data_IF_271326948085
#
_entry.id   IF_271326948085
#
_cell.length_a   1.000
_cell.length_b   1.000
_cell.length_c   1.000
_cell.angle_alpha   90.00
_cell.angle_beta   90.00
_cell.angle_gamma   90.00
#
_symmetry.space_group_name_H-M   'P 1'
#
loop_
_entity.id
_entity.type
_entity.pdbx_description
1 polymer ?
#
# COMPACT_ATOMS: atom_id res chain seq x y z
N UNK A 1 -52.83 -11.46 -26.57
CA UNK A 1 -51.83 -12.35 -27.01
C UNK A 1 -50.34 -11.26 -26.70
N UNK A 2 -50.22 -10.16 -27.11
CA UNK A 2 -49.06 -9.76 -27.67
C UNK A 2 -49.02 -8.78 -26.16
N UNK A 3 -49.59 -8.52 -25.32
CA UNK A 3 -49.42 -7.71 -23.71
C UNK A 3 -48.72 -8.72 -22.77
N UNK A 4 -49.18 -10.31 -22.97
CA UNK A 4 -48.47 -11.70 -22.34
C UNK A 4 -46.76 -11.47 -22.62
N UNK A 5 -46.73 -11.41 -24.15
CA UNK A 5 -45.42 -11.32 -24.43
C UNK A 5 -44.19 -10.49 -24.28
N UNK A 6 -44.81 -9.31 -24.16
CA UNK A 6 -43.94 -7.78 -23.44
C UNK A 6 -44.21 -8.24 -21.86
N UNK A 7 -44.69 -8.93 -20.98
CA UNK A 7 -44.30 -8.95 -19.80
C UNK A 7 -43.93 -10.11 -19.23
N UNK A 8 -43.37 -10.90 -20.63
CA UNK A 8 -42.74 -12.01 -20.18
C UNK A 8 -41.05 -11.27 -20.47
N UNK A 9 -40.87 -10.87 -21.55
CA UNK A 9 -39.58 -9.55 -21.80
C UNK A 9 -39.08 -8.78 -20.86
N UNK A 10 -39.83 -8.12 -20.32
CA UNK A 10 -39.51 -7.02 -18.95
C UNK A 10 -39.29 -7.77 -18.10
N UNK A 11 -39.67 -9.66 -17.58
CA UNK A 11 -39.47 -10.39 -16.62
C UNK A 11 -38.34 -10.80 -17.01
N UNK A 12 -38.03 -11.41 -17.76
CA UNK A 12 -36.66 -11.64 -18.50
C UNK A 12 -35.34 -10.48 -18.68
N UNK A 13 -35.68 -9.27 -18.99
CA UNK A 13 -34.48 -8.33 -19.01
C UNK A 13 -34.37 -7.67 -17.19
N UNK A 14 -35.47 -7.58 -16.34
CA UNK A 14 -35.04 -7.77 -15.01
C UNK A 14 -34.32 -8.92 -14.28
N UNK A 15 -34.46 -10.21 -15.08
CA UNK A 15 -33.74 -10.92 -14.18
C UNK A 15 -32.48 -11.45 -14.89
N UNK A 16 -32.17 -10.91 -15.60
CA UNK A 16 -31.17 -10.36 -16.99
C UNK A 16 -30.06 -9.40 -16.09
N UNK A 17 -30.41 -8.16 -15.66
CA UNK A 17 -30.32 -7.62 -14.47
C UNK A 17 -29.75 -8.16 -13.51
N UNK A 18 -30.82 -8.49 -12.54
CA UNK A 18 -30.12 -9.56 -11.13
C UNK A 18 -29.45 -10.07 -11.49
N UNK A 19 -28.80 -10.72 -12.52
CA UNK A 19 -28.23 -12.22 -13.13
C UNK A 19 -26.90 -11.44 -13.57
N UNK A 20 -26.97 -10.16 -13.46
CA UNK A 20 -24.99 -9.81 -14.52
C UNK A 20 -24.77 -9.50 -12.83
N UNK A 21 -25.19 -8.99 -11.50
CA UNK A 21 -24.24 -9.10 -10.77
C UNK A 21 -23.98 -10.73 -10.33
N UNK A 22 -23.26 -11.60 -10.83
CA UNK A 22 -22.04 -12.36 -10.28
C UNK A 22 -21.36 -11.39 -8.93
N UNK A 23 -21.51 -12.31 -8.02
CA UNK A 23 -21.14 -11.93 -7.13
C UNK A 23 -19.44 -11.56 -7.11
N UNK A 24 -18.55 -10.63 -6.82
CA UNK A 24 -17.22 -10.38 -7.22
C UNK A 24 -16.81 -11.08 -6.32
N UNK A 25 -15.80 -12.54 -7.20
CA UNK A 25 -14.87 -13.01 -6.75
C UNK A 25 -14.44 -12.38 -5.37
N UNK A 26 -14.49 -12.86 -3.90
CA UNK A 26 -14.10 -12.66 -2.91
C UNK A 26 -12.24 -12.26 -3.80
N UNK A 27 -12.23 -11.20 -3.29
CA UNK A 27 -10.72 -10.00 -3.89
C UNK A 27 -10.31 -10.83 -2.42
N UNK A 28 -9.46 -11.88 -2.53
CA UNK A 28 -8.75 -12.27 -1.71
C UNK A 28 -7.15 -11.90 -1.76
N UNK A 29 -6.71 -11.57 -0.55
CA UNK A 29 -5.11 -11.25 -0.60
C UNK A 29 -4.82 -12.37 0.34
N UNK A 30 -3.85 -12.97 -0.82
CA UNK A 30 -3.09 -14.07 -0.13
C UNK A 30 -1.43 -13.88 -0.08
N UNK A 31 -1.16 -12.73 0.48
CA UNK A 31 0.88 -12.40 0.93
C UNK A 31 1.12 -12.48 1.71
N UNK A 32 2.48 -13.03 1.33
CA UNK A 32 3.44 -13.25 2.96
C UNK A 32 4.82 -13.24 2.63
N UNK A 33 5.44 -11.83 3.62
CA UNK A 33 6.50 -11.98 3.66
C UNK A 33 7.36 -13.28 3.94
N UNK A 34 8.08 -14.00 3.16
CA UNK A 34 8.52 -14.71 3.44
C UNK A 34 10.31 -15.31 3.49
N UNK A 35 11.17 -14.37 2.68
CA UNK A 35 12.36 -14.08 2.85
C UNK A 35 12.43 -12.59 3.78
N UNK A 36 13.13 -12.63 4.96
CA UNK A 36 13.07 -11.38 5.60
C UNK A 36 14.83 -10.96 5.98
N UNK A 37 15.97 -10.09 6.04
CA UNK A 37 16.88 -9.76 6.68
C UNK A 37 16.46 -9.02 7.84
N UNK A 38 16.08 -9.91 9.24
CA UNK A 38 15.96 -8.95 10.24
C UNK A 38 16.73 -8.24 10.80
N UNK A 39 16.12 -7.13 10.92
CA UNK A 39 16.80 -5.83 11.97
C UNK A 39 16.85 -5.91 13.52
N UNK A 40 17.84 -6.01 14.13
CA UNK A 40 17.96 -5.99 15.77
C UNK A 40 16.51 -5.00 16.13
N UNK A 41 15.97 -5.29 17.27
CA UNK A 41 14.50 -4.66 17.55
C UNK A 41 15.48 -3.25 17.77
N UNK A 42 16.49 -3.02 18.69
CA UNK A 42 17.15 -1.96 19.11
C UNK A 42 17.78 -1.27 18.27
N UNK A 43 17.74 -1.70 17.41
CA UNK A 43 18.48 -0.23 16.09
C UNK A 43 17.62 0.66 15.82
N UNK A 44 18.23 1.47 16.08
CA UNK A 44 17.57 3.12 15.29
C UNK A 44 17.71 3.14 13.86
N UNK A 45 16.91 3.15 13.02
CA UNK A 45 16.79 3.26 11.65
C UNK A 45 16.70 5.23 11.40
N UNK A 46 15.76 5.39 12.22
CA UNK A 46 15.40 6.70 12.33
C UNK A 46 15.86 7.55 13.77
N UNK A 47 16.77 8.78 14.13
CA UNK A 47 16.34 9.61 15.35
C UNK A 47 16.43 10.90 14.82
N UNK A 48 15.73 11.76 14.97
CA UNK A 48 15.18 12.46 14.85
C UNK A 48 14.65 13.44 15.66
N UNK A 49 15.82 14.57 16.31
CA UNK A 49 15.42 15.72 17.69
C UNK A 49 15.80 16.74 16.49
N UNK A 50 14.97 17.49 16.47
CA UNK A 50 15.05 19.04 14.95
C UNK A 50 14.14 19.79 15.60
N UNK A 51 14.89 21.11 15.94
CA UNK A 51 13.55 22.38 16.52
C UNK A 51 12.71 22.90 15.14
N UNK A 52 13.65 22.82 13.94
CA UNK A 52 12.77 23.30 12.94
C UNK A 52 13.64 22.78 11.89
N UNK A 53 12.71 22.19 10.91
CA UNK A 53 12.99 21.65 9.72
C UNK A 53 12.08 21.95 8.65
N UNK A 54 12.77 22.43 7.22
CA UNK A 54 12.34 22.77 5.83
C UNK A 54 12.12 21.34 5.69
N UNK A 55 11.03 20.78 5.11
CA UNK A 55 10.46 19.79 4.68
C UNK A 55 10.16 19.46 2.94
N UNK A 56 9.63 21.05 2.66
CA UNK A 56 9.36 21.16 1.56
C UNK A 56 9.71 23.20 0.90
N UNK A 57 9.94 23.45 0.30
CA UNK A 57 9.72 24.79 -0.45
C UNK A 57 9.22 25.81 0.45
N UNK A 58 7.88 25.58 1.04
CA UNK A 58 7.07 26.37 1.71
C UNK A 58 6.27 25.61 3.18
N UNK A 59 7.40 24.33 3.67
CA UNK A 59 6.90 23.84 4.72
C UNK A 59 7.78 23.76 5.60
N UNK A 60 7.60 24.28 6.60
CA UNK A 60 8.35 24.20 7.86
C UNK A 60 7.80 23.71 8.94
N UNK A 61 8.47 22.72 9.48
CA UNK A 61 7.77 21.91 10.61
C UNK A 61 9.00 22.06 11.45
N UNK A 62 7.89 23.02 12.97
CA UNK A 62 8.95 23.33 14.03
C UNK A 62 8.69 21.93 14.74
N UNK A 63 9.85 21.50 15.65
CA UNK A 63 9.61 20.55 16.92
C UNK A 63 9.51 18.90 16.82
N UNK A 64 10.53 18.90 15.05
CA UNK A 64 10.09 17.35 14.48
C UNK A 64 11.41 16.22 15.69
N UNK A 65 10.42 16.07 16.38
CA UNK A 65 10.91 14.49 17.31
C UNK A 65 10.34 13.30 16.96
N UNK A 66 11.25 12.72 16.26
CA UNK A 66 10.76 11.22 15.36
C UNK A 66 11.98 10.17 15.85
N UNK A 67 11.70 9.26 16.74
CA UNK A 67 12.49 7.73 16.41
C UNK A 67 11.80 6.72 15.86
N UNK A 68 12.15 6.08 15.27
CA UNK A 68 12.21 4.78 14.43
C UNK A 68 13.07 3.89 14.79
N UNK A 69 12.89 2.63 15.65
CA UNK A 69 13.66 1.40 15.71
C UNK A 69 13.50 -0.27 14.52
N UNK A 70 13.98 -0.72 14.39
CA UNK A 70 14.04 -1.96 13.80
C UNK A 70 12.87 -2.92 14.36
N UNK A 71 11.87 -3.00 13.80
CA UNK A 71 10.17 -3.70 13.89
C UNK A 71 9.42 -2.71 14.13
N UNK A 72 9.92 -1.69 15.00
CA UNK A 72 8.81 -0.36 15.30
C UNK A 72 8.15 0.31 14.03
N UNK A 73 6.28 -0.25 14.33
CA UNK A 73 5.39 0.22 13.36
C UNK A 73 4.71 1.84 14.21
N UNK A 74 5.35 2.92 13.30
CA UNK A 74 4.33 4.02 13.71
C UNK A 74 3.45 5.00 12.76
N UNK A 75 2.43 5.13 13.17
CA UNK A 75 1.42 5.96 12.74
C UNK A 75 1.54 7.40 12.49
N UNK A 76 1.27 8.27 11.41
CA UNK A 76 1.36 9.63 11.68
C UNK A 76 0.01 9.84 11.16
N UNK A 77 -1.10 10.89 12.12
CA UNK A 77 -2.38 11.37 11.71
C UNK A 77 -2.27 12.90 11.78
N UNK A 78 -3.22 13.46 11.12
CA UNK A 78 -3.20 14.91 11.29
C UNK A 78 -4.38 15.57 10.38
N UNK A 79 -4.57 16.99 9.89
CA UNK A 79 -5.73 17.37 8.79
C UNK A 79 -5.09 17.29 7.74
N UNK A 80 -6.40 17.14 7.07
CA UNK A 80 -5.81 17.25 5.48
C UNK A 80 -5.15 18.51 5.06
N UNK A 81 -4.01 18.16 4.13
CA UNK A 81 -3.09 19.33 4.16
C UNK A 81 -2.14 19.79 4.93
N UNK A 82 -2.01 19.58 6.40
CA UNK A 82 -0.98 19.74 7.28
C UNK A 82 0.48 19.14 7.03
N UNK A 83 0.94 18.60 5.46
CA UNK A 83 2.27 17.87 5.26
C UNK A 83 2.45 16.24 5.80
N UNK A 84 1.39 15.62 6.03
CA UNK A 84 1.83 14.47 6.43
C UNK A 84 3.14 13.98 5.36
N UNK A 85 1.56 13.65 3.74
CA UNK A 85 2.44 12.44 2.88
C UNK A 85 3.65 13.83 2.39
N UNK A 86 4.34 14.72 2.81
CA UNK A 86 5.14 15.55 2.72
C UNK A 86 6.36 14.89 3.24
N UNK A 87 6.05 14.93 4.23
CA UNK A 87 7.08 14.58 5.74
C UNK A 87 7.31 13.37 5.41
N UNK A 88 6.47 12.34 4.99
CA UNK A 88 7.15 11.23 4.43
C UNK A 88 7.87 10.47 3.36
N UNK A 89 7.36 11.83 2.26
CA UNK A 89 8.43 11.62 1.16
C UNK A 89 9.93 12.38 1.41
N UNK A 90 9.58 13.07 2.37
CA UNK A 90 11.26 13.87 2.96
C UNK A 90 12.37 12.65 3.59
N UNK A 91 11.28 12.09 4.56
CA UNK A 91 11.82 10.95 5.45
C UNK A 91 12.17 9.79 5.09
N UNK A 92 11.44 9.42 3.48
CA UNK A 92 11.56 8.29 2.34
C UNK A 92 12.92 8.67 2.13
N UNK A 93 13.35 10.13 1.53
CA UNK A 93 14.68 10.60 0.75
C UNK A 93 15.67 10.64 1.53
N UNK A 94 15.60 10.94 2.95
CA UNK A 94 16.32 10.86 3.42
C UNK A 94 17.17 9.77 4.40
N UNK A 95 16.04 8.40 4.14
CA UNK A 95 16.37 6.85 4.74
C UNK A 95 16.88 6.00 3.30
N UNK A 96 16.78 6.76 2.52
CA UNK A 96 17.11 5.87 1.25
C UNK A 96 19.15 6.36 0.83
N UNK A 97 19.35 7.35 1.15
CA UNK A 97 20.78 7.30 1.31
C UNK A 97 21.60 6.80 1.94
N UNK A 98 21.11 6.14 3.11
CA UNK A 98 21.06 4.89 3.82
C UNK A 98 21.74 3.48 2.95
N UNK A 99 23.11 3.15 2.81
CA UNK A 99 23.29 1.63 1.73
C UNK A 99 23.03 0.58 2.97
N UNK A 100 22.68 0.62 3.82
CA UNK A 100 22.48 -0.79 4.78
C UNK A 100 20.80 -0.73 4.84
N UNK A 101 19.95 -0.16 4.49
CA UNK A 101 18.90 -0.36 4.43
C UNK A 101 18.02 -0.11 3.26
N UNK A 102 17.22 -1.46 3.37
CA UNK A 102 16.32 -1.36 2.07
C UNK A 102 14.90 -0.91 2.45
N UNK A 103 14.20 -0.32 1.52
CA UNK A 103 12.71 0.63 1.86
C UNK A 103 12.44 0.25 0.50
N UNK A 104 10.97 -0.67 0.64
CA UNK A 104 10.00 -0.02 0.25
C UNK A 104 8.96 0.82 0.44
N UNK A 105 8.44 1.78 -0.69
CA UNK A 105 7.88 2.66 -0.49
C UNK A 105 6.24 2.19 -1.29
N UNK A 106 5.14 2.86 -0.72
CA UNK A 106 4.08 2.78 -1.16
C UNK A 106 3.18 4.08 -1.37
N UNK A 107 3.38 5.00 -2.25
CA UNK A 107 2.74 6.46 -2.25
C UNK A 107 1.79 6.44 -2.66
N UNK A 108 0.63 7.43 -1.66
CA UNK A 108 -0.72 7.87 -2.75
C UNK A 108 -0.52 7.82 -3.64
N UNK A 109 -0.21 8.28 -4.75
CA UNK A 109 -0.20 7.92 -6.19
C UNK A 109 0.98 7.06 -7.21
N UNK A 110 0.10 5.89 -7.61
CA UNK A 110 0.80 4.73 -7.66
C UNK A 110 1.56 4.52 -8.45
N UNK A 111 1.24 5.86 -9.66
CA UNK A 111 1.91 5.92 -11.16
C UNK A 111 3.25 6.45 -10.89
N UNK A 112 4.08 7.38 -9.98
CA UNK A 112 4.85 7.51 -9.32
C UNK A 112 5.76 6.26 -8.84
N UNK A 113 5.41 5.23 -8.78
CA UNK A 113 6.44 4.05 -8.40
C UNK A 113 5.94 2.88 -9.97
N UNK A 114 4.94 3.18 -10.07
CA UNK A 114 4.64 1.86 -11.39
C UNK A 114 5.12 2.71 -12.87
N UNK A 115 5.67 1.49 -13.74
CA UNK A 115 5.68 2.16 -14.73
C UNK A 115 5.10 1.68 -16.26
N UNK A 116 3.78 2.49 -16.31
CA UNK A 116 2.49 2.52 -17.23
C UNK A 116 2.58 1.74 -18.32
N UNK A 117 3.72 1.90 -18.51
CA UNK A 117 4.05 1.09 -20.53
C UNK A 117 4.19 -0.21 -19.88
N UNK A 118 5.07 -0.84 -19.23
CA UNK A 118 5.41 -2.16 -18.62
C UNK A 118 3.69 -2.99 -18.44
N UNK A 119 4.14 -3.96 -18.38
CA UNK A 119 3.46 -5.23 -18.21
C UNK A 119 3.39 -5.66 -16.81
N UNK A 120 2.04 -6.04 -15.98
CA UNK A 120 2.57 -6.17 -14.34
C UNK A 120 3.77 -7.49 -14.37
N UNK A 121 3.65 -8.50 -15.47
CA UNK A 121 4.90 -9.73 -15.13
C UNK A 121 6.60 -8.73 -15.71
N UNK A 122 6.09 -7.95 -16.45
CA UNK A 122 7.37 -7.21 -16.76
C UNK A 122 8.50 -6.52 -16.05
N UNK A 123 7.35 -5.47 -14.98
CA UNK A 123 7.80 -4.86 -14.07
C UNK A 123 7.97 -5.47 -12.77
N UNK A 124 7.50 -6.44 -12.05
CA UNK A 124 8.01 -7.35 -11.04
C UNK A 124 9.47 -8.41 -11.39
N UNK A 125 9.41 -8.82 -12.91
CA UNK A 125 10.64 -9.22 -13.43
C UNK A 125 11.85 -9.14 -12.74
N UNK A 126 12.88 -9.55 -12.86
CA UNK A 126 14.36 -9.03 -12.47
C UNK A 126 15.62 -9.91 -13.50
N UNK A 127 15.14 -11.06 -14.01
CA UNK A 127 16.29 -11.65 -14.93
C UNK A 127 15.64 -11.84 -15.95
N UNK A 128 14.02 -11.22 -16.20
CA UNK A 128 13.67 -11.98 -17.20
C UNK A 128 13.35 -13.42 -17.61
N UNK A 129 13.89 -14.56 -16.33
CA UNK A 129 13.65 -15.93 -16.83
C UNK A 129 12.07 -16.55 -16.70
N UNK A 130 12.12 -17.70 -17.43
CA UNK A 130 11.16 -18.10 -17.90
C UNK A 130 10.82 -18.87 -16.25
N UNK A 131 10.79 -19.11 -15.59
CA UNK A 131 10.87 -19.58 -13.93
C UNK A 131 11.04 -18.57 -13.21
N UNK A 132 11.24 -17.36 -13.44
CA UNK A 132 10.89 -16.28 -12.42
C UNK A 132 9.32 -16.08 -13.07
N UNK A 133 8.96 -15.59 -14.33
CA UNK A 133 7.95 -14.96 -14.77
C UNK A 133 6.82 -16.46 -14.31
N UNK A 134 7.17 -17.55 -14.31
CA UNK A 134 6.00 -18.80 -14.14
C UNK A 134 5.76 -18.09 -12.49
N UNK A 135 6.63 -18.20 -11.61
CA UNK A 135 6.39 -17.61 -10.30
C UNK A 135 5.55 -16.59 -9.62
N UNK A 136 6.03 -15.17 -10.70
CA UNK A 136 5.30 -13.83 -10.76
C UNK A 136 3.93 -13.95 -11.43
N UNK A 137 3.69 -14.70 -12.24
CA UNK A 137 2.43 -15.66 -12.60
C UNK A 137 1.67 -15.76 -11.92
N UNK A 138 2.06 -16.64 -11.13
CA UNK A 138 1.12 -17.72 -10.28
C UNK A 138 0.68 -16.43 -8.81
N UNK A 139 1.56 -15.98 -8.77
CA UNK A 139 1.52 -14.87 -7.35
C UNK A 139 0.31 -13.91 -7.79
N UNK A 140 0.01 -13.27 -8.96
CA UNK A 140 -0.55 -12.29 -9.79
C UNK A 140 -1.98 -13.13 -9.72
N UNK A 141 -1.98 -14.58 -10.66
CA UNK A 141 -3.21 -15.20 -10.23
C UNK A 141 -3.97 -15.47 -9.11
N UNK A 142 -2.96 -16.06 -7.86
CA UNK A 142 -3.50 -15.49 -6.63
C UNK A 142 -4.28 -14.30 -6.24
N UNK A 143 -4.14 -13.24 -6.56
CA UNK A 143 -4.43 -11.74 -6.61
C UNK A 143 -5.68 -11.46 -7.68
N UNK A 144 -5.79 -12.46 -7.88
CA UNK A 144 -7.07 -12.67 -9.13
C UNK A 144 -7.03 -11.85 -10.39
N UNK A 145 -5.48 -11.09 -10.72
CA UNK A 145 -5.55 -10.83 -12.33
C UNK A 145 -5.70 -11.74 -13.36
N UNK A 146 -6.33 -11.51 -14.60
CA UNK A 146 -6.49 -12.48 -15.60
C UNK A 146 -4.85 -12.45 -16.15
N UNK A 147 -5.14 -13.47 -17.40
CA UNK A 147 -4.19 -13.66 -18.43
C UNK A 147 -3.43 -12.16 -18.95
N UNK A 148 -4.58 -11.68 -19.31
CA UNK A 148 -4.60 -10.30 -20.54
C UNK A 148 -4.36 -9.34 -19.29
N UNK A 149 -4.92 -9.00 -18.28
CA UNK A 149 -4.53 -7.94 -16.95
C UNK A 149 -2.63 -8.03 -16.91
N UNK A 150 -2.18 -9.73 -16.49
CA UNK A 150 -0.60 -9.64 -16.69
C UNK A 150 -0.14 -9.38 -17.69
N UNK A 151 -0.08 -9.39 -18.85
CA UNK A 151 0.59 -8.96 -20.02
C UNK A 151 0.43 -7.58 -21.29
N UNK A 152 -1.03 -6.86 -20.32
CA UNK A 152 -1.22 -5.77 -20.89
C UNK A 152 -0.53 -4.57 -19.99
N UNK A 153 -0.02 -3.09 -20.46
CA UNK A 153 -0.15 -2.33 -20.02
C UNK A 153 -0.63 -2.29 -18.55
N UNK A 154 0.34 -1.48 -17.64
CA UNK A 154 -0.01 -1.05 -16.18
C UNK A 154 -1.05 0.03 -15.91
N UNK A 155 -1.24 0.83 -17.48
CA UNK A 155 -1.68 1.94 -17.23
C UNK A 155 -3.52 1.71 -17.28
N UNK A 156 -3.28 0.08 -17.89
CA UNK A 156 -4.59 -0.38 -18.04
C UNK A 156 -5.38 -1.05 -17.05
N UNK A 157 -4.82 -0.98 -16.10
CA UNK A 157 -5.32 -1.44 -14.72
C UNK A 157 -5.90 -0.44 -13.51
N UNK A 158 -7.19 -1.05 -13.27
CA UNK A 158 -7.61 -0.19 -11.91
C UNK A 158 -6.78 0.06 -10.82
N UNK A 159 -7.46 1.27 -10.11
CA UNK A 159 -6.62 1.36 -8.77
C UNK A 159 -6.32 0.86 -7.88
N UNK A 160 -7.69 -0.45 -7.33
CA UNK A 160 -7.48 -1.31 -6.81
C UNK A 160 -6.20 -2.37 -7.03
N UNK A 161 -6.28 -2.80 -8.61
CA UNK A 161 -5.31 -3.83 -9.11
C UNK A 161 -3.79 -3.60 -9.23
N UNK A 162 -3.30 -1.55 -9.15
CA UNK A 162 -2.50 -1.18 -8.82
C UNK A 162 -1.82 -1.11 -7.68
N UNK A 163 -2.92 -1.18 -6.48
CA UNK A 163 -2.44 -1.62 -5.70
C UNK A 163 -2.07 -2.60 -4.78
N UNK A 164 -3.15 -3.88 -5.41
CA UNK A 164 -2.58 -5.45 -5.91
C UNK A 164 -1.11 -5.52 -5.84
N UNK A 165 -0.60 -4.85 -6.94
CA UNK A 165 0.37 -5.25 -7.94
C UNK A 165 1.37 -4.50 -7.19
N UNK A 166 1.40 -3.24 -6.31
CA UNK A 166 2.48 -2.74 -5.43
C UNK A 166 2.61 -3.54 -4.40
N UNK A 167 1.52 -3.64 -3.63
CA UNK A 167 2.12 -5.03 -2.48
C UNK A 167 2.47 -6.47 -3.15
N UNK A 168 2.01 -6.63 -4.36
CA UNK A 168 3.02 -7.99 -4.90
C UNK A 168 4.78 -7.46 -4.88
N UNK A 169 5.01 -6.53 -5.50
CA UNK A 169 6.08 -6.15 -5.63
C UNK A 169 6.99 -5.80 -4.04
N UNK A 170 6.33 -4.82 -2.91
CA UNK A 170 6.46 -5.07 -1.89
C UNK A 170 7.28 -6.20 -1.49
N UNK A 171 6.12 -7.00 -1.82
CA UNK A 171 6.32 -8.62 -0.52
C UNK A 171 7.57 -9.53 -1.56
N UNK A 172 7.68 -9.16 -2.78
CA UNK A 172 8.31 -10.15 -2.97
C UNK A 172 10.10 -9.15 -2.89
N UNK A 173 10.30 -8.14 -2.75
CA UNK A 173 11.58 -7.28 -2.60
C UNK A 173 11.88 -7.65 -0.75
N UNK A 174 11.32 -7.74 -0.28
CA UNK A 174 11.18 -7.63 1.45
C UNK A 174 11.63 -7.23 2.20
N UNK A 175 11.75 -5.56 1.82
CA UNK A 175 12.72 -4.74 2.44
C UNK A 175 12.32 -4.92 3.88
N UNK A 176 13.38 -4.04 4.52
CA UNK A 176 13.46 -3.80 6.29
C UNK A 176 12.57 -2.52 6.86
N UNK A 177 12.69 -1.66 5.78
CA UNK A 177 11.29 -0.71 6.48
C UNK A 177 10.30 -0.37 5.42
N UNK A 178 9.36 -0.37 5.61
CA UNK A 178 8.17 -0.14 5.05
C UNK A 178 7.66 1.40 4.90
N UNK A 179 7.82 2.19 3.99
CA UNK A 179 7.03 3.77 4.07
C UNK A 179 5.74 3.93 3.32
N UNK A 180 4.93 4.25 4.44
CA UNK A 180 3.38 3.89 3.21
C UNK A 180 2.65 5.07 3.55
N UNK A 181 2.20 5.74 2.63
CA UNK A 181 0.93 6.84 2.29
C UNK A 181 -0.55 6.10 1.93
N UNK A 182 -1.21 6.25 3.07
CA UNK A 182 -2.34 6.02 3.12
C UNK A 182 -2.96 4.52 1.87
N UNK A 183 -1.98 3.31 2.74
CA UNK A 183 -1.91 2.03 2.03
C UNK A 183 -3.28 1.27 1.58
N UNK A 184 -4.18 2.24 2.61
CA UNK A 184 -5.37 1.09 2.25
C UNK A 184 -6.51 1.25 1.83
N UNK A 185 -6.29 2.52 1.40
CA UNK A 185 -7.04 3.37 0.70
C UNK A 185 -7.92 2.96 -0.85
N UNK A 186 -6.94 2.63 -1.41
CA UNK A 186 -6.95 2.24 -2.91
C UNK A 186 -7.90 0.60 -2.67
N UNK A 187 -8.08 -0.04 -1.64
CA UNK A 187 -8.67 -1.42 -1.45
C UNK A 187 -10.18 -1.30 -1.10
N UNK A 188 -11.01 -2.41 -2.04
CA UNK A 188 -12.30 -2.84 -1.27
C UNK A 188 -12.46 -3.33 -0.01
N UNK A 189 -13.66 -2.53 0.58
CA UNK A 189 -13.51 -2.92 2.04
C UNK A 189 -13.63 -4.28 2.50
N UNK A 190 -13.40 -5.16 1.62
CA UNK A 190 -13.08 -6.70 1.96
C UNK A 190 -11.83 -7.16 1.45
N UNK A 191 -11.35 -6.70 0.86
CA UNK A 191 -9.68 -6.64 0.81
C UNK A 191 -9.19 -5.74 1.68
N UNK A 192 -9.13 -4.84 2.54
CA UNK A 192 -8.87 -3.97 3.43
C UNK A 192 -8.61 -4.78 4.32
N UNK A 193 -8.88 -5.80 5.35
CA UNK A 193 -8.77 -5.89 6.56
C UNK A 193 -7.58 -7.39 6.17
N UNK A 194 -7.65 -8.24 5.11
CA UNK A 194 -6.69 -8.97 4.35
C UNK A 194 -5.50 -8.22 4.39
N UNK A 195 -5.05 -6.73 4.23
CA UNK A 195 -4.23 -5.71 3.89
C UNK A 195 -3.54 -5.49 4.79
N UNK A 196 -4.84 -5.34 6.00
CA UNK A 196 -4.41 -4.50 7.50
C UNK A 196 -3.62 -5.97 8.31
N UNK A 197 -3.83 -7.15 7.83
CA UNK A 197 -3.20 -8.06 7.99
C UNK A 197 -1.77 -8.73 7.75
N UNK A 198 -2.08 -8.19 6.42
CA UNK A 198 -0.21 -8.14 5.84
C UNK A 198 0.60 -7.36 6.76
N UNK A 199 0.33 -6.63 6.88
CA UNK A 199 1.33 -5.28 7.25
C UNK A 199 1.28 -5.36 9.10
N UNK A 200 0.07 -6.11 9.89
CA UNK A 200 0.54 -6.32 10.96
C UNK A 200 1.50 -7.54 11.34
N UNK A 201 1.29 -8.27 10.72
CA UNK A 201 2.44 -9.74 9.77
C UNK A 201 3.70 -9.22 9.88
N UNK A 202 3.93 -7.78 8.81
CA UNK A 202 5.06 -7.60 8.34
C UNK A 202 6.45 -7.65 9.74
N UNK A 203 7.51 -8.23 9.54
CA UNK A 203 8.06 -8.35 9.93
C UNK A 203 9.27 -7.04 10.67
N UNK A 204 9.47 -6.36 9.58
CA UNK A 204 10.39 -5.26 10.01
C UNK A 204 9.74 -3.93 10.64
N UNK A 205 10.50 -2.62 10.12
CA UNK A 205 9.44 -1.36 10.82
C UNK A 205 8.72 -0.81 9.50
N UNK A 206 7.81 -0.25 10.22
CA UNK A 206 6.85 0.30 9.11
C UNK A 206 6.81 2.29 9.65
N UNK A 207 6.72 2.88 8.60
CA UNK A 207 6.04 3.87 8.98
C UNK A 207 5.29 4.70 8.09
N UNK A 208 4.12 4.86 8.53
CA UNK A 208 2.67 5.20 7.92
C UNK A 208 2.27 6.25 8.01
N UNK A 209 1.33 6.92 7.33
CA UNK A 209 0.36 7.54 7.03
C UNK A 209 -1.00 7.47 7.08
N UNK A 210 -2.08 7.57 7.36
CA UNK A 210 -3.28 6.99 7.33
C UNK A 210 -4.60 7.43 7.84
N UNK A 211 -5.58 7.93 7.39
CA UNK A 211 -6.97 7.90 8.22
C UNK A 211 -7.68 7.10 8.68
N UNK A 212 -7.19 5.89 8.16
CA UNK A 212 -8.03 4.48 8.69
C UNK A 212 -7.87 4.11 10.14
N UNK A 213 -8.52 4.64 11.10
CA UNK A 213 -8.15 4.03 12.34
C UNK A 213 -8.39 2.96 12.74
N UNK A 214 -8.78 1.87 12.24
CA UNK A 214 -9.09 0.31 12.26
C UNK A 214 -7.58 -0.25 11.86
N UNK A 215 -7.10 0.29 11.00
CA UNK A 215 -5.60 -0.10 10.37
C UNK A 215 -4.08 0.20 11.06
N UNK A 216 -4.68 1.67 12.05
CA UNK A 216 -3.58 2.39 13.07
C UNK A 216 -3.67 1.67 14.25
N UNK A 217 -5.01 1.48 14.69
CA UNK A 217 -5.12 0.39 15.52
C UNK A 217 -4.35 -1.08 15.49
N UNK A 218 -4.61 -1.57 14.72
CA UNK A 218 -4.68 -2.88 14.28
C UNK A 218 -3.05 -3.28 14.31
N UNK A 219 -2.16 -2.39 13.25
CA UNK A 219 -0.75 -2.30 12.69
C UNK A 219 0.41 -0.99 13.68
N UNK A 220 -0.32 -0.37 14.40
CA UNK A 220 1.24 0.46 14.85
C UNK A 220 0.83 0.46 16.25
N UNK A 221 2.18 0.22 16.93
CA UNK A 221 2.60 0.44 18.33
C UNK A 221 2.54 1.89 18.90
N UNK A 222 2.77 3.29 17.73
CA UNK A 222 2.83 4.38 18.33
C UNK A 222 2.18 5.49 17.34
N UNK A 223 1.46 5.98 17.94
CA UNK A 223 0.85 6.90 16.74
C UNK A 223 1.14 8.61 17.04
N UNK A 224 1.69 9.16 16.38
CA UNK A 224 1.78 10.60 16.04
C UNK A 224 0.92 11.84 14.85
N UNK A 225 0.68 12.54 16.05
CA UNK A 225 0.01 13.69 15.80
C UNK A 225 0.52 14.85 14.76
N UNK A 226 0.10 15.11 13.48
CA UNK A 226 1.34 16.13 12.92
C UNK A 226 0.07 17.65 12.83
N UNK A 227 0.82 18.75 13.21
CA UNK A 227 0.01 19.52 13.44
C UNK A 227 0.86 21.09 12.99
N UNK A 228 0.74 22.14 13.16
CA UNK A 228 1.64 23.48 13.08
C UNK A 228 2.62 23.95 13.97
N UNK A 229 2.54 22.93 15.12
CA UNK A 229 3.49 23.13 16.63
C UNK A 229 4.50 21.74 16.29
N UNK A 230 4.38 20.39 15.31
CA UNK A 230 5.23 19.90 15.10
C UNK A 230 4.70 19.01 15.14
N UNK A 231 5.42 17.47 15.79
CA UNK A 231 4.94 15.98 15.91
C UNK A 231 4.90 15.69 16.72
N UNK A 232 3.30 15.21 17.52
CA UNK A 232 3.57 14.83 18.75
C UNK A 232 2.94 13.24 19.13
N UNK A 233 3.11 12.34 19.86
CA UNK A 233 2.48 11.48 19.95
C UNK A 233 1.38 11.45 20.78
N UNK A 234 0.09 11.01 20.31
CA UNK A 234 -1.01 11.02 20.72
C UNK A 234 -1.65 8.98 20.91
N UNK A 235 -2.78 8.58 21.75
CA UNK A 235 -3.45 7.80 21.37
C UNK A 235 -4.94 7.84 20.98
N UNK A 236 -5.07 6.91 20.07
CA UNK A 236 -6.41 6.75 19.48
C UNK A 236 -7.05 5.47 19.81
#
# INVERSE_FOLDING_TARGET
KMKAVLSQEKRYDRLAQDMTQMPEKEDSIELFFSHFDHLPQGKYLLNLDEKQINIAPHLTIDHLKLSLKGQEKIGIVGDNGCGKSTLLHYLYQKLSQKTNLTIGYMPQHYDTILQNDLSPIAFLSKTGDKSEREVISSHLANLNFSHDEMNHAISDLSGGQKGKLLLLHLVLESPQLLILDEATRNFSPTSQPQVRQLFENYPGAILTVSHDVNYLRQVCQKIYRLDSRGLEEVEI
#
